data_IF_904479488127
#
_entry.id   IF_904479488127
#
_cell.length_a   1.000
_cell.length_b   1.000
_cell.length_c   1.000
_cell.angle_alpha   90.00
_cell.angle_beta   90.00
_cell.angle_gamma   90.00
#
_symmetry.space_group_name_H-M   'P 1'
#
loop_
_entity.id
_entity.type
_entity.pdbx_description
1 polymer ?
#
# COMPACT_ATOMS: atom_id res chain seq x y z
N UNK A 1 -16.21 -24.13 -1.62
CA UNK A 1 -16.89 -23.19 -0.73
C UNK A 1 -15.27 -22.54 -0.63
N UNK A 2 -15.45 -21.52 -0.70
CA UNK A 2 -14.03 -20.84 -0.53
C UNK A 2 -13.89 -19.78 0.34
N UNK A 3 -14.94 -19.84 1.25
CA UNK A 3 -15.36 -18.71 2.09
C UNK A 3 -14.88 -19.29 3.71
N UNK A 4 -14.46 -18.19 4.36
CA UNK A 4 -14.16 -18.41 6.01
C UNK A 4 -15.13 -18.44 6.27
N UNK A 5 -15.71 -19.19 7.77
CA UNK A 5 -17.10 -19.05 8.77
C UNK A 5 -16.60 -18.22 9.52
N UNK A 6 -17.78 -17.86 10.06
CA UNK A 6 -17.45 -16.72 11.21
C UNK A 6 -16.90 -17.37 12.41
N UNK A 7 -16.33 -18.41 12.96
CA UNK A 7 -15.40 -18.77 13.71
C UNK A 7 -14.12 -18.58 13.57
N UNK A 8 -13.72 -18.85 12.32
CA UNK A 8 -12.55 -18.51 11.58
C UNK A 8 -11.99 -17.29 11.39
N UNK A 9 -12.86 -15.96 10.99
CA UNK A 9 -12.98 -14.64 11.20
C UNK A 9 -11.99 -14.17 12.89
N UNK A 10 -13.10 -15.03 14.06
CA UNK A 10 -12.67 -14.23 15.31
C UNK A 10 -11.30 -14.61 15.72
N UNK A 11 -11.58 -15.79 15.29
CA UNK A 11 -10.01 -16.70 15.71
C UNK A 11 -8.60 -15.72 15.31
N UNK A 12 -8.86 -15.29 13.99
CA UNK A 12 -7.91 -14.66 12.66
C UNK A 12 -7.54 -13.42 13.89
N UNK A 13 -8.67 -12.85 13.87
CA UNK A 13 -8.28 -11.32 14.48
C UNK A 13 -8.22 -11.45 15.81
N UNK A 14 -8.32 -12.38 16.80
CA UNK A 14 -7.84 -12.71 18.09
C UNK A 14 -6.35 -12.71 18.14
N UNK A 15 -5.94 -13.76 17.16
CA UNK A 15 -4.56 -14.17 16.89
C UNK A 15 -3.58 -12.72 16.74
N UNK A 16 -4.02 -12.18 15.25
CA UNK A 16 -3.45 -10.78 14.91
C UNK A 16 -3.08 -10.01 16.38
N UNK A 17 -4.74 -9.35 17.21
CA UNK A 17 -4.27 -8.63 17.97
C UNK A 17 -3.60 -9.10 19.13
N UNK A 18 -3.50 -10.47 19.84
CA UNK A 18 -3.12 -11.14 20.80
C UNK A 18 -1.20 -11.05 20.53
N UNK A 19 -1.17 -11.47 19.29
CA UNK A 19 0.41 -11.76 19.06
C UNK A 19 1.31 -11.05 17.57
N UNK A 20 0.07 -10.05 17.45
CA UNK A 20 1.58 -8.84 16.67
C UNK A 20 2.03 -9.30 15.75
N UNK A 21 2.29 -10.11 14.79
CA UNK A 21 3.09 -10.84 14.29
C UNK A 21 3.58 -9.84 13.11
N UNK A 22 5.11 -9.09 13.63
CA UNK A 22 5.55 -8.44 13.24
C UNK A 22 6.09 -8.67 11.33
N UNK A 23 6.84 -9.96 11.12
CA UNK A 23 6.62 -10.32 10.08
C UNK A 23 5.85 -10.01 8.25
N UNK A 24 4.51 -9.95 9.49
CA UNK A 24 3.47 -9.55 8.15
C UNK A 24 3.35 -8.02 7.47
N UNK A 25 3.71 -7.44 7.93
CA UNK A 25 3.36 -5.72 8.63
C UNK A 25 3.93 -5.62 7.61
N UNK A 26 4.71 -5.51 6.44
CA UNK A 26 5.46 -5.02 5.57
C UNK A 26 5.02 -5.56 4.20
N UNK A 27 4.60 -4.82 3.33
CA UNK A 27 4.49 -4.59 1.71
C UNK A 27 5.62 -5.34 0.90
N UNK A 28 5.45 -6.61 0.37
CA UNK A 28 6.90 -6.86 -0.40
C UNK A 28 6.84 -6.41 -1.47
N UNK A 29 8.15 -5.81 -1.75
CA UNK A 29 8.68 -5.16 -2.98
C UNK A 29 8.13 -5.29 -4.24
N UNK A 30 7.84 -4.58 -5.32
CA UNK A 30 7.53 -5.47 -6.52
C UNK A 30 8.56 -6.35 -6.87
N UNK A 31 9.93 -6.48 -7.03
CA UNK A 31 11.00 -7.28 -7.30
C UNK A 31 10.75 -8.26 -6.75
N UNK A 32 10.60 -8.28 -5.70
CA UNK A 32 10.37 -9.20 -4.52
C UNK A 32 9.54 -10.62 -4.78
N UNK A 33 8.63 -10.73 -5.62
CA UNK A 33 7.49 -11.28 -6.03
C UNK A 33 7.79 -11.55 -7.79
N UNK A 34 8.10 -13.22 -7.23
CA UNK A 34 8.81 -14.57 -8.26
C UNK A 34 7.78 -14.81 -9.15
N UNK A 35 6.68 -14.66 -8.71
CA UNK A 35 5.28 -14.79 -10.02
C UNK A 35 4.82 -14.36 -10.74
N UNK A 36 4.25 -14.79 -11.62
CA UNK A 36 3.85 -13.96 -13.21
C UNK A 36 2.87 -12.65 -12.61
N UNK A 37 3.06 -11.49 -13.02
CA UNK A 37 2.45 -10.84 -12.64
C UNK A 37 0.71 -10.98 -13.04
N UNK A 38 0.03 -10.60 -12.29
CA UNK A 38 -1.30 -10.88 -12.08
C UNK A 38 -2.72 -9.66 -11.87
N UNK A 39 -2.74 -9.04 -13.15
CA UNK A 39 -3.59 -7.74 -12.71
C UNK A 39 -5.39 -8.11 -11.94
N UNK A 40 -5.23 -7.25 -10.88
CA UNK A 40 -6.37 -7.37 -10.13
C UNK A 40 -6.23 -8.50 -8.95
N UNK A 41 -5.09 -8.68 -8.68
CA UNK A 41 -4.85 -9.21 -7.82
C UNK A 41 -3.95 -8.98 -6.11
N UNK A 42 -4.69 -7.28 -6.25
CA UNK A 42 -4.17 -6.79 -4.64
C UNK A 42 -2.83 -6.56 -4.50
N UNK A 43 -2.07 -7.38 -6.01
CA UNK A 43 -0.44 -6.73 -5.24
C UNK A 43 0.16 -6.35 -6.61
N UNK A 44 1.21 -5.10 -6.00
CA UNK A 44 1.65 -4.26 -7.01
C UNK A 44 2.94 -5.11 -7.03
N UNK A 45 2.48 -5.64 -8.60
CA UNK A 45 3.59 -6.41 -9.49
C UNK A 45 4.47 -5.82 -9.97
N UNK A 46 5.69 -6.36 -10.50
CA UNK A 46 6.50 -5.76 -11.60
C UNK A 46 5.91 -5.70 -13.17
N UNK A 47 5.60 -4.66 -13.55
CA UNK A 47 4.80 -4.25 -15.06
C UNK A 47 3.49 -3.46 -14.74
N UNK A 48 3.55 -3.55 -13.65
CA UNK A 48 1.95 -2.57 -13.14
C UNK A 48 2.07 -1.63 -12.57
N UNK A 49 1.54 -0.48 -12.84
CA UNK A 49 1.93 1.06 -12.84
C UNK A 49 0.99 0.71 -10.96
N UNK A 50 -0.27 0.21 -10.83
CA UNK A 50 -1.02 0.25 -9.72
C UNK A 50 -2.29 -1.38 -10.22
N UNK A 51 -2.35 -1.71 -8.66
CA UNK A 51 -3.12 -2.29 -8.44
C UNK A 51 -4.10 -2.04 -7.32
N UNK A 52 -5.57 -2.27 -7.97
CA UNK A 52 -6.45 -1.98 -6.69
C UNK A 52 -7.54 -2.90 -6.73
N UNK A 53 -7.44 -4.25 -7.55
CA UNK A 53 -8.98 -5.58 -7.34
C UNK A 53 -9.86 -5.06 -7.98
N UNK A 54 -11.02 -4.89 -7.34
CA UNK A 54 -11.93 -4.93 -7.12
C UNK A 54 -12.52 -4.68 -5.75
N UNK A 55 -13.06 -3.27 -5.46
CA UNK A 55 -13.74 -2.09 -6.17
C UNK A 55 -12.72 -1.43 -7.23
N UNK A 56 -13.21 -0.88 -8.18
CA UNK A 56 -12.47 0.52 -9.07
C UNK A 56 -12.35 1.71 -8.23
N UNK A 57 -10.74 1.56 -8.05
CA UNK A 57 -10.16 2.76 -8.09
C UNK A 57 -10.66 4.01 -9.00
N UNK A 58 -10.60 4.98 -8.70
CA UNK A 58 -10.59 6.56 -9.40
C UNK A 58 -9.48 6.58 -10.62
N UNK A 59 -8.11 5.97 -10.00
CA UNK A 59 -7.05 6.42 -10.32
C UNK A 59 -6.28 5.45 -11.29
N UNK A 60 -6.51 3.99 -11.13
CA UNK A 60 -6.62 3.15 -11.50
C UNK A 60 -7.19 1.91 -12.33
N UNK A 61 -6.71 1.91 -13.93
CA UNK A 61 -7.74 0.76 -14.40
C UNK A 61 -7.58 -0.65 -14.22
N UNK A 62 -8.50 -0.60 -13.21
CA UNK A 62 -8.12 -2.34 -13.10
C UNK A 62 -8.51 -3.37 -14.04
N UNK A 63 -8.59 -3.61 -15.25
CA UNK A 63 -8.30 -4.14 -15.96
C UNK A 63 -7.21 -4.70 -16.91
N UNK A 64 -6.30 -2.69 -16.17
CA UNK A 64 -5.27 -3.28 -17.22
C UNK A 64 -3.64 -2.95 -15.82
N UNK A 65 -4.14 -2.81 -14.72
CA UNK A 65 -3.40 -2.36 -13.78
C UNK A 65 -2.51 -0.86 -14.35
N UNK A 66 -3.29 -0.30 -14.78
CA UNK A 66 -2.58 0.93 -15.37
C UNK A 66 -3.19 2.21 -14.49
N UNK A 67 -2.35 3.44 -14.49
CA UNK A 67 -2.72 4.31 -13.94
C UNK A 67 -3.84 5.42 -14.89
N UNK A 68 -5.09 5.53 -14.65
CA UNK A 68 -6.13 6.39 -15.27
C UNK A 68 -5.32 7.62 -16.40
N UNK A 69 -5.79 8.24 -17.39
CA UNK A 69 -5.32 9.12 -17.95
C UNK A 69 -5.44 10.77 -17.11
N UNK A 70 -3.67 11.20 -16.82
CA UNK A 70 -3.84 12.75 -15.86
C UNK A 70 -3.27 12.24 -14.56
N UNK A 71 -3.56 10.85 -13.95
CA UNK A 71 -3.75 10.30 -12.77
C UNK A 71 -1.64 10.26 -12.37
N UNK A 72 -1.24 10.48 -11.61
CA UNK A 72 0.54 10.65 -10.98
C UNK A 72 0.74 9.36 -9.92
N UNK A 73 -0.76 8.71 -9.28
CA UNK A 73 -0.28 7.75 -8.41
C UNK A 73 -2.04 7.49 -8.07
N UNK A 74 -1.99 5.40 -7.74
CA UNK A 74 -3.40 5.54 -7.16
C UNK A 74 -3.19 4.65 -5.85
N UNK A 75 -2.13 4.80 -4.74
CA UNK A 75 -1.86 4.19 -3.75
C UNK A 75 -0.84 4.74 -3.31
N UNK A 76 -0.87 4.65 -2.09
CA UNK A 76 0.64 4.92 -1.18
C UNK A 76 -0.04 6.49 -0.19
N UNK A 77 0.55 6.44 1.36
CA UNK A 77 0.81 7.58 2.08
C UNK A 77 0.39 9.03 1.67
N UNK A 78 1.58 9.15 0.56
CA UNK A 78 1.61 10.68 -0.24
C UNK A 78 1.04 10.25 -1.47
N UNK A 79 -0.03 10.00 -1.83
CA UNK A 79 -0.97 10.19 -2.91
C UNK A 79 -2.39 10.32 -2.43
N UNK A 80 -2.72 11.77 -3.05
CA UNK A 80 -4.09 12.34 -2.45
C UNK A 80 -4.80 12.78 -4.19
N UNK A 81 -6.11 12.32 -4.05
CA UNK A 81 -6.58 12.88 -5.37
C UNK A 81 -6.31 12.63 -7.07
N UNK A 82 -5.23 11.60 -7.05
CA UNK A 82 -4.20 10.40 -7.82
C UNK A 82 -3.17 11.54 -8.24
N UNK A 83 -2.78 12.22 -7.03
CA UNK A 83 -1.41 13.10 -7.58
C UNK A 83 -0.58 12.91 -6.50
N UNK A 84 -0.08 13.45 -6.52
CA UNK A 84 1.42 13.79 -5.12
C UNK A 84 1.39 14.50 -4.82
N UNK A 85 1.29 14.17 -3.31
CA UNK A 85 0.99 15.10 -2.37
C UNK A 85 2.19 16.13 -2.16
N UNK A 86 2.15 17.26 -1.96
CA UNK A 86 3.62 18.27 -2.09
C UNK A 86 4.81 17.93 -1.02
N UNK A 87 5.81 18.14 -1.07
CA UNK A 87 7.19 17.93 -0.58
C UNK A 87 6.44 18.58 0.75
N UNK A 88 7.23 17.52 2.14
CA UNK A 88 6.95 18.43 3.14
C UNK A 88 5.50 18.12 4.01
N UNK A 89 4.64 17.42 2.94
CA UNK A 89 3.41 17.30 3.46
C UNK A 89 3.52 15.62 4.57
N UNK A 90 3.17 16.09 6.17
CA UNK A 90 3.17 14.68 6.98
C UNK A 90 2.72 13.86 6.37
N UNK A 91 3.21 12.49 6.12
CA UNK A 91 2.35 10.72 5.65
C UNK A 91 2.40 10.16 6.80
N UNK A 92 3.22 10.02 7.54
CA UNK A 92 3.07 9.15 8.77
C UNK A 92 4.13 10.28 9.93
N UNK A 93 2.99 10.13 10.95
CA UNK A 93 3.27 11.04 11.95
C UNK A 93 3.99 10.05 13.09
N UNK A 94 5.20 10.31 13.55
CA UNK A 94 6.07 9.78 14.66
C UNK A 94 5.63 9.20 15.93
N UNK A 95 5.94 8.45 16.29
CA UNK A 95 5.44 7.97 17.58
C UNK A 95 6.82 7.79 18.53
N UNK A 96 6.52 8.54 20.09
CA UNK A 96 7.82 8.82 20.65
C UNK A 96 8.53 10.54 20.82
N UNK A 97 9.78 10.38 20.67
CA UNK A 97 10.37 11.29 20.19
C UNK A 97 11.10 11.00 19.07
N UNK A 98 10.62 10.36 17.86
CA UNK A 98 10.78 9.96 16.68
C UNK A 98 10.24 11.17 15.87
N UNK A 99 11.04 11.63 14.43
CA UNK A 99 10.74 12.25 13.58
C UNK A 99 9.59 12.07 12.55
N UNK A 100 8.59 13.09 12.41
CA UNK A 100 7.59 12.69 11.22
C UNK A 100 8.42 12.52 9.82
N UNK A 101 7.58 11.39 9.20
CA UNK A 101 7.72 10.64 8.37
C UNK A 101 7.10 12.08 6.61
N UNK A 102 7.54 12.10 5.84
CA UNK A 102 7.67 13.11 5.01
C UNK A 102 7.14 12.87 3.56
N UNK A 103 6.51 13.60 2.73
CA UNK A 103 6.54 13.39 1.16
C UNK A 103 7.15 14.28 0.68
N UNK A 104 7.92 13.65 -0.35
CA UNK A 104 9.14 13.99 -1.54
C UNK A 104 8.71 15.18 -2.55
N UNK A 105 7.41 14.97 -2.77
CA UNK A 105 6.59 15.95 -3.90
C UNK A 105 6.43 15.10 -5.29
N UNK A 106 7.48 13.81 -5.36
CA UNK A 106 7.94 13.01 -6.54
C UNK A 106 6.91 11.91 -6.19
N UNK A 107 6.83 11.05 -5.13
CA UNK A 107 6.51 9.69 -5.57
C UNK A 107 5.52 9.32 -4.52
N UNK A 108 4.40 8.16 -4.72
CA UNK A 108 3.48 8.42 -3.96
C UNK A 108 3.62 7.10 -2.72
N UNK A 109 4.75 6.85 -2.36
CA UNK A 109 5.69 6.42 -1.05
C UNK A 109 5.78 7.36 0.00
N UNK A 110 5.37 6.95 1.10
CA UNK A 110 5.99 7.63 2.27
C UNK A 110 7.51 6.76 3.07
N UNK A 111 8.53 7.63 2.47
CA UNK A 111 9.53 7.14 2.78
C UNK A 111 10.09 7.55 4.08
N UNK A 112 10.63 6.39 5.02
CA UNK A 112 11.12 6.46 5.80
C UNK A 112 12.13 7.51 6.19
N UNK A 113 12.51 8.01 7.40
CA UNK A 113 12.95 9.33 7.66
C UNK A 113 14.33 8.46 7.65
N UNK A 114 15.15 8.75 7.48
CA UNK A 114 16.90 8.31 7.55
C UNK A 114 17.35 8.48 8.99
N UNK A 115 16.76 9.48 9.72
CA UNK A 115 17.37 9.58 11.38
C UNK A 115 16.39 8.67 12.28
N UNK A 116 15.70 7.74 11.81
CA UNK A 116 15.46 6.14 12.76
C UNK A 116 16.75 5.64 12.45
N UNK A 117 17.33 5.49 13.66
CA UNK A 117 18.59 4.76 13.67
C UNK A 117 17.89 3.42 14.61
#
# INVERSE_FOLDING_TARGET
SYEFSDCNENEYQTYVTDHSPQCILNDPLRPDTVSTPVSGNELLEAGEDCDCGAPANPCCDAATCKLRPGAQCAEGLCCDQCRFMKEGTICRMARGDDMDDYCNGISAGCPRNPFHA
#
